data_IF_219380747787
#
_entry.id   IF_219380747787
#
_cell.length_a   1.000
_cell.length_b   1.000
_cell.length_c   1.000
_cell.angle_alpha   90.00
_cell.angle_beta   90.00
_cell.angle_gamma   90.00
#
_symmetry.space_group_name_H-M   'P 1'
#
loop_
_entity.id
_entity.type
_entity.pdbx_description
1 polymer ?
#
# COMPACT_ATOMS: atom_id res chain seq x y z
N UNK A 1 -16.06 3.09 6.91
CA UNK A 1 -15.01 3.23 5.38
C UNK A 1 -16.25 2.88 4.20
N UNK A 2 -15.68 2.55 3.21
CA UNK A 2 -16.35 2.64 1.68
C UNK A 2 -16.42 1.30 2.00
N UNK A 3 -15.77 0.33 2.57
CA UNK A 3 -16.27 -1.29 2.32
C UNK A 3 -17.42 -1.32 3.43
N UNK A 4 -18.20 -0.38 4.00
CA UNK A 4 -18.64 -0.79 5.53
C UNK A 4 -18.37 -1.42 6.43
N UNK A 5 -17.16 -1.59 6.45
CA UNK A 5 -16.30 -1.93 7.75
C UNK A 5 -16.79 -0.77 9.06
N UNK A 6 -15.96 -0.94 10.09
CA UNK A 6 -15.86 -0.11 10.99
C UNK A 6 -14.70 -0.17 12.04
N UNK A 7 -13.47 -0.14 11.03
CA UNK A 7 -12.43 -0.14 11.92
C UNK A 7 -12.06 0.47 12.84
N UNK A 8 -11.90 1.97 12.11
CA UNK A 8 -11.24 3.03 12.93
C UNK A 8 -12.05 3.57 14.08
N UNK A 9 -11.51 4.09 14.82
CA UNK A 9 -11.45 4.39 15.94
C UNK A 9 -11.28 5.76 16.81
N UNK A 10 -11.81 6.57 17.56
CA UNK A 10 -11.59 7.73 17.64
C UNK A 10 -11.24 7.70 19.09
N UNK A 11 -9.96 8.27 19.50
CA UNK A 11 -9.47 8.25 21.31
C UNK A 11 -9.09 9.21 21.34
N UNK A 12 -10.17 9.40 22.52
CA UNK A 12 -9.90 10.76 23.83
C UNK A 12 -8.77 10.77 24.62
N UNK A 13 -8.35 11.37 24.93
CA UNK A 13 -7.32 12.01 26.13
C UNK A 13 -7.59 13.10 26.98
N UNK A 14 -7.89 12.68 28.14
CA UNK A 14 -8.51 14.28 28.68
C UNK A 14 -7.64 14.04 29.93
N UNK A 15 -6.76 14.66 30.82
CA UNK A 15 -6.08 15.05 31.87
C UNK A 15 -5.49 13.34 32.43
N UNK A 16 -5.15 12.51 31.33
CA UNK A 16 -4.31 11.25 31.54
C UNK A 16 -2.69 11.62 31.99
N UNK A 17 -2.72 11.42 33.21
CA UNK A 17 -1.09 11.24 33.37
C UNK A 17 -0.34 9.99 33.47
N UNK A 18 0.50 9.92 33.38
CA UNK A 18 1.48 8.95 33.03
C UNK A 18 3.08 9.06 33.33
N UNK A 19 3.36 7.83 34.19
CA UNK A 19 4.52 8.02 34.68
C UNK A 19 6.16 8.04 33.84
N UNK A 20 7.00 9.01 34.14
CA UNK A 20 7.93 9.89 33.21
C UNK A 20 8.46 8.32 32.88
N UNK A 21 8.86 7.27 33.05
CA UNK A 21 8.95 5.96 33.67
C UNK A 21 8.95 5.50 32.34
N UNK A 22 7.49 5.53 31.44
CA UNK A 22 7.12 5.05 30.26
C UNK A 22 7.49 5.91 28.69
N UNK A 23 8.03 6.97 29.10
CA UNK A 23 8.87 7.81 28.23
C UNK A 23 9.31 6.75 26.90
N UNK A 24 9.70 6.98 26.09
CA UNK A 24 10.12 5.78 24.97
C UNK A 24 11.31 7.13 24.74
N UNK A 25 12.65 7.12 24.94
CA UNK A 25 13.89 7.78 24.34
C UNK A 25 13.90 9.05 25.20
N UNK A 26 14.82 9.97 25.50
CA UNK A 26 15.22 11.20 25.48
C UNK A 26 13.63 12.45 25.48
N UNK A 27 14.10 12.95 26.34
CA UNK A 27 13.33 14.14 26.19
C UNK A 27 13.24 15.09 24.35
N UNK A 28 12.58 15.53 24.23
CA UNK A 28 13.11 16.03 22.25
C UNK A 28 13.48 15.16 21.54
N UNK A 29 13.73 14.01 21.74
CA UNK A 29 13.04 12.58 21.00
C UNK A 29 12.07 11.70 20.22
N UNK A 30 11.13 12.51 20.25
CA UNK A 30 9.62 12.10 20.19
C UNK A 30 10.06 11.71 18.74
N UNK A 31 10.52 12.04 17.52
CA UNK A 31 10.47 12.14 16.15
C UNK A 31 11.63 11.03 16.05
N UNK A 32 12.64 10.82 16.47
CA UNK A 32 13.62 9.49 15.69
C UNK A 32 12.67 8.11 16.45
N UNK A 33 12.02 8.38 17.81
CA UNK A 33 11.07 7.52 18.00
C UNK A 33 9.77 7.02 17.18
N UNK A 34 9.09 7.75 16.94
CA UNK A 34 8.21 8.09 15.64
C UNK A 34 8.72 7.52 14.62
N UNK A 35 9.86 7.81 13.93
CA UNK A 35 10.49 7.30 12.70
C UNK A 35 10.39 5.58 12.95
N UNK A 36 10.97 5.06 13.80
CA UNK A 36 11.19 3.77 14.59
C UNK A 36 10.24 2.85 14.13
N UNK A 37 8.94 3.13 14.88
CA UNK A 37 7.50 3.02 14.35
C UNK A 37 7.35 2.86 12.74
N UNK A 38 7.27 4.18 12.50
CA UNK A 38 6.97 4.03 10.74
C UNK A 38 7.75 3.16 9.82
N UNK A 39 8.87 2.74 9.93
CA UNK A 39 9.52 2.15 9.54
C UNK A 39 9.68 0.53 9.55
N UNK A 40 9.08 0.18 11.14
CA UNK A 40 8.20 -1.16 11.37
C UNK A 40 7.09 -1.23 10.57
N UNK A 41 6.30 -0.72 10.57
CA UNK A 41 4.77 -0.27 9.74
C UNK A 41 5.12 -0.49 8.42
N UNK A 42 6.01 0.29 7.65
CA UNK A 42 6.39 0.03 5.78
C UNK A 42 6.69 -1.50 5.85
N UNK A 43 7.20 -2.15 6.56
CA UNK A 43 7.27 -3.75 6.54
C UNK A 43 6.26 -4.49 6.49
N UNK A 44 5.67 -4.23 7.36
CA UNK A 44 4.40 -5.07 7.81
C UNK A 44 3.32 -4.57 6.30
N UNK A 45 3.01 -3.67 5.68
CA UNK A 45 2.01 -3.02 4.93
C UNK A 45 3.05 -3.47 4.06
N UNK A 46 3.96 -3.31 3.31
CA UNK A 46 4.58 -3.84 1.91
C UNK A 46 4.75 -5.32 1.95
N UNK A 47 4.71 -6.30 2.52
CA UNK A 47 4.58 -7.44 2.58
C UNK A 47 3.09 -8.40 1.64
N UNK A 48 2.43 -7.57 1.61
CA UNK A 48 1.42 -8.12 0.56
C UNK A 48 -0.15 -8.70 1.86
N UNK A 49 -0.72 -7.47 1.56
CA UNK A 49 -2.03 -7.52 2.26
C UNK A 49 -3.24 -8.41 1.95
N UNK A 50 -3.78 -8.76 2.12
CA UNK A 50 -5.16 -9.58 1.90
C UNK A 50 -5.80 -8.28 0.64
N UNK A 51 -5.95 -8.88 -0.61
CA UNK A 51 -6.47 -8.05 -1.70
C UNK A 51 -6.59 -8.61 -3.09
N UNK A 52 -7.04 -8.21 -4.07
CA UNK A 52 -6.96 -8.65 -5.82
C UNK A 52 -5.44 -8.52 -5.75
N UNK A 53 -5.23 -10.21 -6.44
CA UNK A 53 -4.23 -10.45 -6.28
C UNK A 53 -4.00 -11.59 -8.04
N UNK A 54 -3.19 -11.55 -8.94
CA UNK A 54 -2.30 -12.89 -10.35
C UNK A 54 -4.10 -13.62 -9.90
N UNK A 55 -3.73 -14.86 -9.02
CA UNK A 55 -4.89 -15.71 -8.83
C UNK A 55 -5.73 -15.62 -8.62
N UNK A 56 -6.54 -14.47 -8.20
CA UNK A 56 -7.68 -13.72 -8.45
C UNK A 56 -8.55 -13.55 -9.64
N UNK A 57 -7.26 -12.23 -10.43
CA UNK A 57 -7.66 -12.19 -11.83
C UNK A 57 -7.63 -13.17 -13.07
N UNK A 58 -7.09 -14.44 -12.70
CA UNK A 58 -7.01 -15.76 -13.32
C UNK A 58 -8.26 -16.36 -13.03
N UNK A 59 -8.71 -16.62 -11.71
CA UNK A 59 -9.38 -17.29 -11.43
C UNK A 59 -11.23 -16.51 -12.18
N UNK A 60 -11.02 -15.46 -12.35
CA UNK A 60 -12.09 -14.44 -12.51
C UNK A 60 -12.28 -14.70 -14.14
N UNK A 61 -11.26 -14.70 -14.86
CA UNK A 61 -10.86 -14.70 -16.18
C UNK A 61 -11.26 -16.30 -16.36
N UNK A 62 -10.93 -17.06 -15.60
CA UNK A 62 -11.56 -18.48 -16.23
C UNK A 62 -13.08 -18.84 -16.27
N UNK A 63 -13.82 -17.87 -15.18
CA UNK A 63 -15.34 -18.26 -14.70
C UNK A 63 -16.07 -17.65 -15.89
N UNK A 64 -15.67 -15.88 -15.79
CA UNK A 64 -16.44 -15.70 -16.51
C UNK A 64 -16.56 -15.21 -18.49
N UNK A 65 -16.88 -15.13 -19.30
CA UNK A 65 -17.43 -15.40 -20.54
C UNK A 65 -17.23 -14.21 -21.40
N UNK A 66 -16.57 -13.99 -21.96
CA UNK A 66 -16.42 -12.83 -23.63
C UNK A 66 -16.97 -13.41 -24.60
N UNK A 67 -17.88 -12.94 -25.43
CA UNK A 67 -18.24 -13.83 -26.52
C UNK A 67 -18.24 -14.90 -26.47
N UNK A 68 -19.52 -15.28 -25.35
CA UNK A 68 -19.86 -16.69 -25.64
C UNK A 68 -18.45 -17.45 -25.31
N UNK A 69 -16.41 -17.46 -24.75
CA UNK A 69 -15.86 -17.66 -24.32
C UNK A 69 -14.91 -17.81 -23.17
N UNK A 70 -14.28 -18.54 -22.39
CA UNK A 70 -13.92 -17.64 -21.42
C UNK A 70 -13.01 -16.83 -21.56
N UNK A 71 -13.20 -15.71 -20.44
CA UNK A 71 -12.46 -14.44 -20.71
C UNK A 71 -11.24 -14.97 -20.66
N UNK A 72 -10.12 -15.83 -20.06
CA UNK A 72 -8.83 -16.09 -19.78
C UNK A 72 -8.36 -16.96 -21.16
N UNK A 73 -9.25 -16.92 -22.51
CA UNK A 73 -9.15 -17.13 -23.94
C UNK A 73 -8.82 -15.80 -24.48
N UNK A 74 -9.02 -14.76 -23.82
CA UNK A 74 -9.02 -13.38 -24.83
C UNK A 74 -7.52 -12.97 -24.57
N UNK A 75 -6.86 -12.66 -25.77
CA UNK A 75 -5.71 -11.98 -25.80
C UNK A 75 -5.28 -11.25 -24.87
N UNK A 76 -5.93 -9.80 -24.99
CA UNK A 76 -5.87 -8.73 -24.47
C UNK A 76 -5.94 -8.89 -22.82
N UNK A 77 -7.05 -9.90 -22.15
CA UNK A 77 -7.37 -10.10 -20.80
C UNK A 77 -6.05 -11.08 -20.42
N UNK A 78 -5.47 -11.49 -21.10
CA UNK A 78 -3.74 -12.91 -21.00
C UNK A 78 -3.15 -11.66 -20.85
N UNK A 79 -2.73 -10.81 -21.90
CA UNK A 79 -2.06 -9.92 -21.86
C UNK A 79 -1.63 -8.61 -20.66
N UNK A 80 -2.77 -8.44 -20.08
CA UNK A 80 -3.11 -7.69 -18.65
C UNK A 80 -2.57 -8.64 -17.68
N UNK A 81 -3.21 -9.97 -17.49
CA UNK A 81 -2.56 -11.10 -16.33
C UNK A 81 -1.37 -11.25 -16.48
N UNK A 82 -0.25 -11.45 -17.77
CA UNK A 82 0.74 -11.56 -17.89
C UNK A 82 1.96 -10.45 -17.04
N UNK A 83 1.40 -9.21 -17.56
CA UNK A 83 1.88 -7.73 -16.69
C UNK A 83 1.81 -7.94 -15.58
N UNK A 84 0.30 -7.89 -14.98
CA UNK A 84 0.32 -8.51 -13.67
C UNK A 84 1.38 -9.04 -12.73
N UNK A 85 1.43 -10.23 -13.46
CA UNK A 85 2.22 -11.30 -13.01
C UNK A 85 3.73 -11.27 -12.86
N UNK A 86 4.18 -10.18 -13.80
CA UNK A 86 5.77 -9.51 -13.75
C UNK A 86 5.92 -8.32 -12.88
N UNK A 87 5.15 -7.58 -12.72
CA UNK A 87 5.10 -6.82 -11.25
C UNK A 87 5.02 -7.20 -10.11
N UNK A 88 4.31 -8.60 -9.93
CA UNK A 88 4.45 -9.42 -8.50
C UNK A 88 5.88 -9.92 -8.64
N UNK A 89 6.22 -10.56 -9.72
CA UNK A 89 7.81 -10.99 -9.34
C UNK A 89 8.59 -10.46 -8.92
N UNK A 90 8.52 -9.02 -9.58
CA UNK A 90 9.39 -7.80 -9.69
C UNK A 90 9.61 -7.35 -7.83
N UNK A 91 8.40 -7.48 -7.54
CA UNK A 91 7.81 -6.79 -5.66
C UNK A 91 8.73 -8.42 -5.07
N UNK A 92 8.22 -9.32 -5.45
CA UNK A 92 8.73 -10.51 -4.46
C UNK A 92 10.29 -10.78 -4.85
N UNK A 93 10.90 -10.56 -6.12
CA UNK A 93 12.70 -10.45 -5.77
C UNK A 93 12.54 -9.20 -4.53
N UNK A 94 12.43 -8.17 -5.20
CA UNK A 94 12.83 -6.92 -4.31
C UNK A 94 12.84 -7.38 -2.64
N UNK A 95 11.41 -7.81 -2.46
CA UNK A 95 11.17 -8.25 -0.71
C UNK A 95 12.56 -9.61 -0.26
N UNK A 96 12.49 -10.45 -1.84
CA UNK A 96 14.14 -10.98 -1.53
C UNK A 96 15.38 -10.39 -0.85
N UNK A 97 15.29 -9.47 -1.81
CA UNK A 97 16.97 -8.20 -1.29
C UNK A 97 16.47 -7.91 0.33
N UNK A 98 15.57 -7.36 0.67
CA UNK A 98 15.12 -6.61 1.96
C UNK A 98 15.22 -8.02 3.03
N UNK A 99 14.54 -9.31 3.01
CA UNK A 99 15.13 -10.71 3.90
C UNK A 99 16.77 -10.90 3.58
N UNK A 100 17.14 -10.63 2.33
CA UNK A 100 18.39 -11.02 2.41
C UNK A 100 19.43 -10.37 3.66
N UNK A 101 19.27 -8.88 3.35
CA UNK A 101 19.97 -7.67 4.45
C UNK A 101 19.68 -7.85 5.50
N UNK A 102 18.34 -7.90 5.58
CA UNK A 102 17.76 -8.49 7.70
C UNK A 102 19.13 -9.68 7.83
N UNK A 103 19.09 -10.76 7.18
CA UNK A 103 19.67 -11.97 7.21
C UNK A 103 21.12 -12.04 7.90
N UNK A 104 21.94 -10.65 6.99
CA UNK A 104 23.11 -10.11 7.39
C UNK A 104 23.60 -9.45 8.72
N UNK A 105 22.33 -9.09 9.14
CA UNK A 105 22.24 -8.19 10.17
C UNK A 105 22.07 -6.68 9.95
N UNK A 106 21.79 -6.31 8.50
CA UNK A 106 21.71 -4.97 7.81
C UNK A 106 20.63 -4.25 8.18
N UNK A 107 20.15 -3.02 8.34
CA UNK A 107 18.53 -3.23 7.64
C UNK A 107 18.34 -2.47 6.48
N UNK A 108 17.16 -2.81 6.12
CA UNK A 108 16.52 -2.54 4.92
C UNK A 108 16.54 -1.20 4.38
N UNK A 109 17.52 -1.26 3.37
CA UNK A 109 17.23 0.49 2.77
C UNK A 109 15.94 0.85 2.65
N UNK A 110 16.33 2.42 1.47
CA UNK A 110 15.22 2.95 1.14
C UNK A 110 14.43 2.44 -0.02
N UNK A 111 15.23 1.47 -0.41
CA UNK A 111 14.81 0.60 -1.68
C UNK A 111 13.22 -0.13 -1.75
N UNK A 112 13.12 -0.61 -0.69
CA UNK A 112 12.23 -1.09 0.05
C UNK A 112 10.82 -0.10 0.14
N UNK A 113 11.16 1.20 0.02
CA UNK A 113 9.98 2.18 -0.73
C UNK A 113 9.12 1.63 -2.08
N UNK A 114 10.15 1.25 -2.78
CA UNK A 114 9.54 0.32 -3.96
C UNK A 114 8.10 -0.78 -3.94
N UNK A 115 8.60 -1.36 -2.76
CA UNK A 115 7.12 -2.45 -2.24
C UNK A 115 6.11 -1.40 -2.43
N UNK A 116 5.87 -0.38 -1.74
CA UNK A 116 4.58 -0.52 -1.42
C UNK A 116 4.43 0.64 -2.67
N UNK A 117 5.12 1.26 -3.50
CA UNK A 117 4.88 2.52 -4.58
C UNK A 117 4.53 1.71 -5.59
N UNK A 118 5.17 0.42 -6.14
CA UNK A 118 4.40 -0.92 -7.00
C UNK A 118 2.73 -1.01 -6.54
N UNK A 119 3.16 -1.70 -5.17
CA UNK A 119 2.11 -2.77 -5.02
C UNK A 119 0.76 -2.16 -4.94
N UNK A 120 0.59 -0.65 -4.25
CA UNK A 120 -0.70 -0.46 -4.02
C UNK A 120 -1.08 -0.04 -5.82
N UNK A 121 -0.47 0.70 -6.05
CA UNK A 121 -1.03 1.16 -7.68
C UNK A 121 -1.57 -0.45 -7.93
N UNK A 122 -0.77 -0.97 -8.58
CA UNK A 122 -1.02 -2.92 -8.76
C UNK A 122 -2.02 -3.45 -8.37
N UNK A 123 -2.18 -3.21 -6.65
CA UNK A 123 -3.78 -3.94 -6.38
C UNK A 123 -5.22 -3.46 -6.63
N UNK A 124 -5.04 -2.10 -7.06
CA UNK A 124 -5.62 -1.26 -7.50
C UNK A 124 -5.88 -1.82 -9.23
N UNK A 125 -4.95 -1.70 -9.81
CA UNK A 125 -5.12 -2.09 -11.10
C UNK A 125 -5.76 -3.29 -11.57
N UNK A 126 -5.25 -4.52 -10.56
CA UNK A 126 -6.11 -5.80 -10.40
C UNK A 126 -7.47 -5.93 -9.87
N UNK A 127 -7.76 -5.00 -8.76
CA UNK A 127 -9.27 -4.88 -8.45
C UNK A 127 -10.45 -4.22 -9.46
N UNK A 128 -9.47 -3.39 -10.29
CA UNK A 128 -10.40 -2.69 -11.11
C UNK A 128 -10.48 -3.75 -12.66
N UNK A 129 -9.37 -4.04 -12.99
CA UNK A 129 -9.88 -5.26 -13.96
C UNK A 129 -10.55 -6.25 -13.47
N UNK A 130 -10.59 -6.68 -12.62
CA UNK A 130 -11.60 -7.94 -11.92
C UNK A 130 -13.19 -7.49 -11.97
N UNK A 131 -13.10 -6.02 -11.82
CA UNK A 131 -14.53 -5.21 -11.19
C UNK A 131 -15.11 -5.19 -13.20
N UNK A 132 -14.03 -4.70 -14.22
CA UNK A 132 -14.53 -4.80 -15.18
C UNK A 132 -15.04 -6.25 -16.46
N UNK A 133 -14.08 -7.04 -15.65
CA UNK A 133 -14.36 -8.77 -16.39
C UNK A 133 -15.90 -9.41 -15.21
N UNK A 134 -16.07 -8.86 -14.11
CA UNK A 134 -17.61 -9.10 -13.51
C UNK A 134 -18.46 -8.43 -14.31
N UNK A 135 -18.41 -7.02 -15.07
CA UNK A 135 -19.40 -6.57 -15.15
C UNK A 135 -20.39 -6.20 -14.81
N UNK A 136 -22.13 -6.68 -14.73
CA UNK A 136 -22.89 -6.18 -13.99
C UNK A 136 -22.88 -7.14 -12.71
N UNK A 137 -21.98 -8.11 -12.57
CA UNK A 137 -21.54 -8.98 -11.24
C UNK A 137 -20.49 -8.43 -10.22
N UNK A 138 -19.63 -7.44 -10.60
CA UNK A 138 -19.08 -6.21 -10.03
C UNK A 138 -19.88 -5.10 -9.27
N UNK A 139 -21.41 -5.29 -9.41
CA UNK A 139 -21.98 -4.44 -8.77
C UNK A 139 -22.87 -4.79 -7.56
N UNK A 140 -22.65 -6.38 -7.28
CA UNK A 140 -23.34 -6.96 -6.27
C UNK A 140 -22.63 -6.84 -5.22
N UNK A 141 -23.05 -6.78 -3.49
CA UNK A 141 -22.91 -6.32 -2.88
C UNK A 141 -23.76 -6.56 -1.51
N UNK A 142 -22.95 -7.19 -0.47
CA UNK A 142 -23.56 -7.98 0.85
C UNK A 142 -23.56 -8.97 0.72
N UNK A 143 -25.03 -9.81 1.28
CA UNK A 143 -26.04 -10.68 0.90
C UNK A 143 -26.07 -11.74 -0.55
N UNK A 144 -26.04 -10.50 -1.68
CA UNK A 144 -25.88 -11.22 -3.32
C UNK A 144 -24.66 -11.66 -3.69
N UNK A 145 -23.61 -11.73 -2.76
CA UNK A 145 -22.31 -11.80 -2.88
C UNK A 145 -22.25 -13.42 -2.89
N UNK A 146 -22.42 -14.30 -3.72
CA UNK A 146 -21.93 -15.81 -3.97
C UNK A 146 -20.74 -15.97 -4.80
N UNK A 147 -20.39 -15.34 -5.68
CA UNK A 147 -18.83 -15.20 -6.19
C UNK A 147 -17.83 -14.80 -5.85
N UNK A 148 -16.92 -16.18 -5.16
CA UNK A 148 -15.72 -15.33 -4.27
C UNK A 148 -15.77 -14.36 -3.60
N UNK A 149 -16.61 -14.52 -2.94
CA UNK A 149 -17.40 -13.72 -1.74
C UNK A 149 -17.32 -12.17 -1.55
N UNK A 150 -17.33 -11.58 -2.74
CA UNK A 150 -17.24 -10.39 -3.29
C UNK A 150 -15.61 -10.03 -2.95
N UNK A 151 -14.75 -10.39 -3.00
CA UNK A 151 -13.31 -10.38 -2.96
C UNK A 151 -12.34 -9.35 -3.84
N UNK A 152 -13.68 -9.19 -4.84
CA UNK A 152 -12.71 -8.33 -6.23
C UNK A 152 -13.61 -7.16 -5.76
N UNK A 153 -14.36 -7.13 -5.32
CA UNK A 153 -15.53 -5.40 -4.81
C UNK A 153 -15.11 -5.11 -3.86
N UNK A 154 -14.46 -5.80 -2.60
CA UNK A 154 -14.14 -5.84 -1.42
C UNK A 154 -12.53 -4.82 -1.78
N UNK A 155 -11.67 -5.64 -2.48
CA UNK A 155 -10.54 -4.99 -3.15
C UNK A 155 -10.39 -3.52 -3.72
N UNK A 156 -11.21 -3.61 -4.66
CA UNK A 156 -11.44 -2.33 -5.30
C UNK A 156 -12.01 -1.06 -4.80
N UNK A 157 -12.87 -1.04 -3.45
CA UNK A 157 -13.14 -0.33 -2.52
C UNK A 157 -12.28 0.32 -1.74
N UNK A 158 -11.39 -0.70 -0.85
CA UNK A 158 -9.81 -1.08 0.23
C UNK A 158 -9.20 -0.14 -0.92
N UNK A 159 -8.57 -0.58 -1.67
CA UNK A 159 -7.51 0.02 -2.87
C UNK A 159 -6.78 1.18 -2.49
N UNK A 160 -7.56 2.23 -2.76
CA UNK A 160 -7.59 3.41 -2.56
C UNK A 160 -6.47 3.89 -1.38
N UNK A 161 -7.56 3.21 -0.06
CA UNK A 161 -6.59 3.78 1.05
C UNK A 161 -5.31 3.43 1.47
N UNK A 162 -4.73 2.24 0.70
CA UNK A 162 -3.72 1.48 0.25
C UNK A 162 -2.53 2.55 -0.31
N UNK A 163 -2.85 3.39 -1.04
CA UNK A 163 -2.56 4.25 -2.00
C UNK A 163 -1.76 5.60 -0.45
N UNK A 164 -2.61 5.62 0.43
CA UNK A 164 -2.35 6.67 1.35
C UNK A 164 -1.70 6.06 2.97
N UNK A 165 -2.06 4.95 3.04
CA UNK A 165 -1.59 4.70 4.03
C UNK A 165 0.11 4.04 4.10
N UNK A 166 0.90 4.13 5.30
CA UNK A 166 2.06 3.97 5.05
C UNK A 166 3.07 4.75 4.58
N UNK A 167 2.25 5.78 3.59
CA UNK A 167 2.78 7.08 3.11
C UNK A 167 2.29 6.94 1.84
N UNK A 168 2.25 8.12 1.03
CA UNK A 168 1.72 8.65 -0.15
C UNK A 168 2.36 8.00 -1.48
N UNK A 169 2.47 7.97 -2.08
CA UNK A 169 2.92 7.46 -3.52
C UNK A 169 3.87 8.40 -3.66
N UNK A 170 3.54 10.16 -3.51
CA UNK A 170 4.40 11.70 -4.12
C UNK A 170 5.59 11.10 -2.59
N UNK A 171 5.35 10.60 -1.23
CA UNK A 171 6.20 10.74 -0.28
C UNK A 171 7.10 9.62 -0.58
N UNK A 172 6.61 7.95 -1.14
CA UNK A 172 7.97 7.09 -1.53
C UNK A 172 7.98 7.47 -2.65
N UNK A 173 7.57 8.47 -3.96
CA UNK A 173 8.29 9.12 -5.08
C UNK A 173 10.10 9.55 -4.52
N UNK A 174 9.48 10.62 -3.35
CA UNK A 174 10.54 11.59 -2.59
C UNK A 174 11.56 10.72 -2.25
N UNK A 175 11.58 10.00 -1.36
CA UNK A 175 12.24 9.18 -0.60
C UNK A 175 13.07 8.14 -1.76
N UNK A 176 12.39 7.59 -2.53
CA UNK A 176 13.65 6.88 -3.86
C UNK A 176 14.27 7.95 -4.25
N UNK A 177 13.56 8.98 -5.03
CA UNK A 177 14.43 10.39 -5.87
C UNK A 177 15.60 10.40 -4.27
N UNK A 178 15.32 10.87 -3.55
CA UNK A 178 16.03 11.87 -2.64
C UNK A 178 17.86 10.12 -2.29
N UNK A 179 16.87 9.90 -1.16
CA UNK A 179 18.11 8.39 -0.53
C UNK A 179 18.09 7.31 -1.47
N UNK A 180 17.77 6.61 -2.83
CA UNK A 180 17.82 5.64 -3.52
C UNK A 180 18.67 6.20 -5.01
N UNK A 181 18.42 7.68 -5.90
CA UNK A 181 18.50 8.04 -7.19
C UNK A 181 20.04 9.20 -6.81
N UNK A 182 19.82 9.45 -5.36
CA UNK A 182 20.70 10.63 -4.90
C UNK A 182 20.40 11.81 -5.11
N UNK A 183 19.05 11.80 -5.81
CA UNK A 183 18.67 13.55 -6.23
C UNK A 183 18.46 14.66 -5.73
N UNK A 184 18.78 15.78 -5.71
CA UNK A 184 18.49 16.86 -4.28
C UNK A 184 17.06 16.62 -3.74
N UNK A 185 17.35 17.30 -2.30
CA UNK A 185 16.07 17.61 -1.76
C UNK A 185 15.08 19.30 -2.68
N UNK A 186 13.98 18.84 -2.35
CA UNK A 186 13.26 20.46 -2.80
C UNK A 186 13.39 21.54 -1.35
N UNK A 187 13.94 22.77 -2.15
CA UNK A 187 14.14 23.48 -1.41
C UNK A 187 12.75 24.08 0.08
N UNK A 188 13.40 24.00 0.63
CA UNK A 188 12.70 23.91 2.33
C UNK A 188 13.19 25.05 3.29
N UNK A 189 12.15 25.72 3.31
CA UNK A 189 11.85 27.21 4.32
C UNK A 189 11.89 26.99 5.79
N UNK A 190 11.49 25.42 5.69
CA UNK A 190 11.28 25.34 7.44
C UNK A 190 12.13 24.24 8.09
N UNK A 191 13.37 24.04 7.14
CA UNK A 191 14.55 23.32 7.67
C UNK A 191 15.45 24.09 8.91
N UNK A 192 15.55 23.49 9.81
CA UNK A 192 16.12 23.95 11.05
C UNK A 192 16.00 25.02 11.68
N UNK A 193 14.79 25.79 11.51
CA UNK A 193 14.19 27.06 12.00
C UNK A 193 13.10 26.45 12.94
N UNK A 194 12.87 27.28 14.46
CA UNK A 194 11.64 26.61 15.25
C UNK A 194 10.40 26.54 14.37
N UNK A 195 9.26 26.14 14.94
CA UNK A 195 8.08 25.81 14.51
C UNK A 195 7.36 26.95 14.06
N UNK A 196 7.02 27.85 15.41
CA UNK A 196 6.80 29.26 15.09
C UNK A 196 7.48 30.39 14.66
N UNK A 197 9.02 29.77 14.03
CA UNK A 197 9.37 30.89 12.88
C UNK A 197 9.02 30.52 11.53
N UNK A 198 8.40 29.32 11.41
CA UNK A 198 7.96 28.89 9.85
C UNK A 198 7.43 29.63 8.66
N UNK A 199 7.39 30.22 7.25
CA UNK A 199 6.86 31.31 6.82
C UNK A 199 5.80 30.48 7.09
N UNK A 200 4.45 30.94 7.17
CA UNK A 200 2.98 30.59 7.09
C UNK A 200 2.59 30.63 5.60
N UNK A 201 3.16 30.95 4.52
CA UNK A 201 3.06 31.55 3.11
C UNK A 201 1.81 32.80 3.03
N UNK A 202 2.31 33.79 2.50
CA UNK A 202 1.55 35.36 1.94
C UNK A 202 1.47 35.08 0.98
#
# INVERSE_FOLDING_TARGET
>A
QLTGDADFNEVYFTDVRIPDSYRLGEGGQGWPVALTTLMNERLAIGGGGAGADVPLAMKIAQTVSINDRPAIEDSAVRAKIANFHVQEAGLKYNGYRALSALSRGDLPGPETSIGKLVGAPKLQDIASFCMDLLEEHGALWGDDLDFMAGAAQRSYMGASGLRIAGGTDEIMTNIIAERVLGLPQDPRADKGIPFNEVPTGN
#
